data_IF_872164687327
#
_entry.id   IF_872164687327
#
_cell.length_a   1.000
_cell.length_b   1.000
_cell.length_c   1.000
_cell.angle_alpha   90.00
_cell.angle_beta   90.00
_cell.angle_gamma   90.00
#
_symmetry.space_group_name_H-M   'P 1'
#
loop_
_entity.id
_entity.type
_entity.pdbx_description
1 polymer ?
#
# COMPACT_ATOMS: atom_id res chain seq x y z
N UNK A 1 1.97 32.35 -0.26
CA UNK A 1 0.69 32.18 0.17
C UNK A 1 -0.17 30.56 0.89
N UNK A 2 0.51 29.55 0.50
CA UNK A 2 -0.16 28.46 0.58
C UNK A 2 -0.48 27.69 1.15
N UNK A 3 -1.31 28.22 2.37
CA UNK A 3 -1.66 27.67 3.80
C UNK A 3 -2.33 26.21 3.82
N UNK A 4 -2.33 26.17 2.02
CA UNK A 4 -3.92 24.55 2.15
C UNK A 4 -2.22 23.59 1.78
N UNK A 5 -1.18 23.64 1.47
CA UNK A 5 -0.42 22.63 0.65
C UNK A 5 0.52 22.21 2.26
N UNK A 6 -0.22 21.44 2.37
CA UNK A 6 0.70 20.34 3.72
C UNK A 6 1.29 18.95 2.70
N UNK A 7 2.31 19.11 3.60
CA UNK A 7 3.93 17.93 3.22
C UNK A 7 3.70 17.03 4.21
N UNK A 8 3.69 16.11 4.54
CA UNK A 8 4.14 14.58 5.45
C UNK A 8 5.28 14.21 5.17
N UNK A 9 5.82 13.99 6.11
CA UNK A 9 7.25 12.94 6.36
C UNK A 9 7.11 12.51 7.31
N UNK A 10 7.32 10.57 7.19
CA UNK A 10 7.30 9.53 7.80
C UNK A 10 8.16 8.78 7.56
N UNK A 11 8.55 8.09 9.19
CA UNK A 11 9.81 7.11 8.56
C UNK A 11 9.38 5.83 10.37
N UNK A 12 7.79 5.95 10.06
CA UNK A 12 7.20 4.87 11.21
C UNK A 12 7.44 3.63 11.26
N UNK A 13 8.23 2.81 10.76
CA UNK A 13 8.50 1.34 10.23
C UNK A 13 7.37 0.32 10.42
N UNK A 14 6.20 0.77 9.77
CA UNK A 14 5.17 -0.37 10.39
C UNK A 14 4.86 -0.78 11.91
N UNK A 15 4.47 0.13 12.56
CA UNK A 15 4.42 -0.46 14.12
C UNK A 15 2.86 -0.82 13.81
N UNK A 16 2.75 -1.84 14.86
CA UNK A 16 1.60 -2.67 14.44
C UNK A 16 1.52 -3.98 15.93
N UNK A 17 -0.11 -4.71 15.74
CA UNK A 17 0.11 -5.42 16.70
C UNK A 17 -0.16 -6.74 16.42
N UNK A 18 0.37 -6.80 14.77
CA UNK A 18 0.34 -8.10 14.25
C UNK A 18 -1.18 -9.04 13.62
N UNK A 19 -1.19 -9.83 12.69
CA UNK A 19 -2.33 -10.01 12.09
C UNK A 19 -3.22 -10.48 12.27
N UNK A 20 -2.69 -11.49 13.45
CA UNK A 20 -3.92 -12.09 14.76
C UNK A 20 -4.96 -11.20 14.99
N UNK A 21 -4.19 -10.23 15.51
CA UNK A 21 -4.49 -9.23 16.39
C UNK A 21 -5.56 -8.19 15.43
N UNK A 22 -5.37 -7.98 14.30
CA UNK A 22 -6.51 -7.50 13.39
C UNK A 22 -7.61 -8.46 13.06
N UNK A 23 -7.56 -9.86 12.79
CA UNK A 23 -8.25 -10.83 12.65
C UNK A 23 -9.20 -10.90 13.34
N UNK A 24 -9.09 -10.35 15.07
CA UNK A 24 -9.88 -10.53 15.80
C UNK A 24 -10.49 -9.28 15.94
N UNK A 25 -9.93 -8.14 15.06
CA UNK A 25 -10.86 -6.56 15.57
C UNK A 25 -11.66 -6.69 14.23
N UNK A 26 -11.28 -7.40 12.89
CA UNK A 26 -12.33 -7.81 11.82
C UNK A 26 -13.36 -8.43 12.52
N UNK A 27 -13.33 -9.45 13.32
CA UNK A 27 -14.27 -10.31 13.98
C UNK A 27 -15.61 -9.63 15.25
N UNK A 28 -14.76 -8.47 15.83
CA UNK A 28 -15.19 -7.66 16.36
C UNK A 28 -15.97 -6.62 15.79
N UNK A 29 -15.90 -6.07 14.63
CA UNK A 29 -16.41 -4.86 13.58
C UNK A 29 -17.31 -5.65 13.01
N UNK A 30 -17.43 -6.85 12.28
CA UNK A 30 -18.36 -7.51 11.90
C UNK A 30 -19.47 -7.82 12.48
N UNK A 31 -19.46 -8.45 14.29
CA UNK A 31 -20.60 -8.33 14.89
C UNK A 31 -21.18 -7.26 15.64
N UNK A 32 -20.34 -6.34 15.38
CA UNK A 32 -21.01 -4.69 16.11
C UNK A 32 -22.29 -3.86 15.25
N UNK A 33 -22.73 -3.48 15.80
CA UNK A 33 -23.81 -2.63 14.94
C UNK A 33 -23.25 -1.61 14.53
N UNK A 34 -22.23 -0.81 14.55
CA UNK A 34 -21.58 -0.26 13.81
C UNK A 34 -21.18 -1.01 12.06
N UNK A 35 -21.33 -1.88 12.29
CA UNK A 35 -20.85 -2.89 11.16
C UNK A 35 -22.44 -2.60 9.74
N UNK A 36 -23.15 -3.05 10.81
CA UNK A 36 -24.75 -2.91 10.75
C UNK A 36 -25.11 -1.15 10.04
N UNK A 37 -24.73 -0.04 10.76
CA UNK A 37 -25.02 1.39 10.44
C UNK A 37 -24.64 2.06 9.21
N UNK A 38 -22.67 0.85 8.97
CA UNK A 38 -22.17 1.40 7.94
C UNK A 38 -22.69 0.65 6.32
N UNK A 39 -23.82 0.36 6.38
CA UNK A 39 -24.14 -0.64 5.02
C UNK A 39 -22.75 -1.88 4.48
N UNK A 40 -22.79 -2.16 5.72
CA UNK A 40 -21.46 -3.47 5.57
C UNK A 40 -20.09 -3.27 4.65
N UNK A 41 -20.00 -2.08 4.72
CA UNK A 41 -18.40 -1.46 4.23
C UNK A 41 -16.97 -2.85 4.42
N UNK A 42 -16.23 -3.14 3.48
CA UNK A 42 -15.76 -4.63 3.71
C UNK A 42 -14.23 -4.38 4.98
N UNK A 43 -13.74 -5.42 5.33
CA UNK A 43 -12.67 -5.01 6.04
C UNK A 43 -11.58 -5.24 5.38
N UNK A 44 -10.58 -4.26 4.73
CA UNK A 44 -9.48 -5.14 4.47
C UNK A 44 -8.39 -5.10 5.06
N UNK A 45 -7.77 -6.16 4.97
CA UNK A 45 -6.70 -6.65 5.89
C UNK A 45 -5.28 -6.08 4.86
N UNK A 46 -4.59 -4.71 5.47
CA UNK A 46 -3.07 -4.69 5.15
C UNK A 46 -2.10 -5.37 5.38
N UNK A 47 -1.18 -6.32 4.39
CA UNK A 47 -0.40 -7.39 4.45
C UNK A 47 0.79 -6.80 4.20
N UNK A 48 1.87 -6.90 5.07
CA UNK A 48 3.40 -6.39 4.95
C UNK A 48 4.50 -7.51 5.89
N UNK A 49 4.28 -8.60 5.70
CA UNK A 49 5.71 -9.79 6.00
C UNK A 49 6.61 -8.77 5.76
N UNK A 50 7.38 -9.68 6.86
CA UNK A 50 9.13 -9.32 6.69
C UNK A 50 10.02 -10.21 5.71
N UNK A 51 9.10 -11.08 5.41
CA UNK A 51 9.90 -11.87 4.10
C UNK A 51 8.32 -12.60 2.91
N UNK A 52 9.34 -12.92 2.06
CA UNK A 52 7.45 -13.76 1.10
C UNK A 52 6.91 -15.07 2.03
N UNK A 53 7.53 -15.66 2.62
CA UNK A 53 7.05 -16.56 3.93
C UNK A 53 6.22 -15.78 4.68
N UNK A 54 6.28 -14.62 5.35
CA UNK A 54 5.17 -14.27 6.04
C UNK A 54 4.19 -13.46 5.52
N UNK A 55 4.32 -12.87 4.41
CA UNK A 55 3.45 -12.90 3.84
C UNK A 55 2.28 -13.96 3.09
N UNK A 56 3.11 -15.12 3.28
CA UNK A 56 1.96 -16.18 2.72
C UNK A 56 1.27 -16.82 3.81
N UNK A 57 1.82 -16.59 4.77
CA UNK A 57 1.33 -16.57 5.93
C UNK A 57 0.55 -16.06 7.00
N UNK A 58 0.20 -14.58 6.49
CA UNK A 58 -0.50 -13.83 6.63
C UNK A 58 -2.23 -13.96 5.64
N UNK A 59 -1.58 -14.27 4.17
CA UNK A 59 -2.80 -14.90 3.42
C UNK A 59 -3.36 -15.47 3.82
N UNK A 60 -2.54 -16.95 4.18
CA UNK A 60 -3.47 -17.89 4.46
C UNK A 60 -4.35 -17.70 5.69
N UNK A 61 -3.94 -17.13 6.74
CA UNK A 61 -4.51 -16.66 7.99
C UNK A 61 -5.87 -15.88 7.48
N UNK A 62 -5.75 -14.88 6.62
CA UNK A 62 -6.71 -14.22 5.97
C UNK A 62 -7.56 -15.03 5.50
N UNK A 63 -7.12 -16.02 4.57
CA UNK A 63 -7.84 -16.57 3.12
C UNK A 63 -9.09 -17.58 4.92
N UNK A 64 -8.26 -18.35 5.38
CA UNK A 64 -8.95 -19.15 6.54
C UNK A 64 -10.41 -18.26 7.51
N UNK A 65 -10.37 -16.96 7.43
CA UNK A 65 -10.63 -15.89 8.29
C UNK A 65 -12.18 -15.37 7.96
N UNK A 66 -13.42 -15.35 7.98
CA UNK A 66 -14.42 -15.39 7.31
C UNK A 66 -15.00 -14.16 7.27
N UNK A 67 -14.03 -13.15 8.61
CA UNK A 67 -14.62 -11.96 8.80
C UNK A 67 -13.37 -10.84 7.93
N UNK A 68 -12.79 -11.39 7.66
CA UNK A 68 -11.88 -10.81 6.17
C UNK A 68 -12.23 -10.26 4.67
N UNK A 69 -12.76 -9.25 4.35
CA UNK A 69 -13.51 -9.15 2.73
C UNK A 69 -12.13 -9.61 2.16
N UNK A 70 -11.11 -8.70 2.54
CA UNK A 70 -10.13 -8.60 1.21
C UNK A 70 -8.55 -8.41 1.39
N UNK A 71 -8.04 -8.91 1.19
CA UNK A 71 -6.34 -8.00 1.43
C UNK A 71 -6.05 -7.14 0.63
N UNK A 72 -4.72 -6.29 1.30
CA UNK A 72 -3.69 -5.56 0.44
C UNK A 72 -2.09 -5.69 0.86
N UNK A 73 -1.82 -6.57 0.19
CA UNK A 73 -0.23 -6.68 -0.45
C UNK A 73 0.46 -5.28 -0.29
N UNK A 74 1.24 -4.72 0.82
CA UNK A 74 2.37 -4.12 0.53
C UNK A 74 3.47 -3.93 0.09
N UNK A 75 3.38 -3.97 -1.01
CA UNK A 75 4.73 -3.75 -2.06
C UNK A 75 5.62 -3.03 -1.80
N UNK A 76 5.42 -1.80 -1.23
CA UNK A 76 5.87 -0.36 -1.21
C UNK A 76 6.52 0.16 0.13
N UNK A 77 6.66 -0.43 1.23
CA UNK A 77 7.23 -0.20 2.15
C UNK A 77 8.36 0.23 2.45
N UNK A 78 8.88 2.14 1.84
CA UNK A 78 10.44 2.75 2.13
C UNK A 78 10.79 2.94 3.51
N UNK A 79 10.39 2.46 4.13
CA UNK A 79 10.58 3.24 5.97
C UNK A 79 11.25 1.75 6.35
N UNK A 80 11.77 0.50 5.87
CA UNK A 80 12.23 -0.89 6.65
C UNK A 80 13.90 -0.65 5.79
N UNK A 81 14.50 -0.59 6.82
CA UNK A 81 16.23 -0.24 6.84
C UNK A 81 16.62 -1.64 6.07
N UNK A 82 17.48 -2.07 4.91
CA UNK A 82 17.78 -3.04 4.61
C UNK A 82 17.20 -4.35 4.43
N UNK A 83 16.22 -3.26 3.66
CA UNK A 83 14.75 -4.40 2.69
C UNK A 83 13.98 -3.47 1.18
N UNK A 84 14.35 -3.79 0.52
CA UNK A 84 14.48 -3.22 -1.22
C UNK A 84 12.93 -3.32 -0.69
N UNK A 85 11.85 -2.70 -2.05
CA UNK A 85 10.80 -2.20 -2.08
C UNK A 85 10.01 -3.63 -3.19
N UNK A 86 9.62 -4.10 -2.66
CA UNK A 86 9.50 -5.43 -3.57
C UNK A 86 8.53 -4.91 -5.01
N UNK A 87 7.76 -4.00 -4.53
CA UNK A 87 7.18 -3.48 -5.91
C UNK A 87 8.37 -2.81 -7.13
N UNK A 88 9.33 -3.16 -6.80
CA UNK A 88 10.48 -2.41 -7.63
C UNK A 88 11.20 -3.61 -7.97
N UNK A 89 10.90 -4.75 -7.16
CA UNK A 89 11.92 -6.04 -7.44
C UNK A 89 10.98 -6.76 -8.33
N UNK A 90 10.96 -7.19 -9.77
CA UNK A 90 10.13 -7.53 -10.24
C UNK A 90 9.91 -9.09 -10.49
N UNK A 91 11.04 -9.57 -10.14
CA UNK A 91 11.12 -10.70 -9.80
C UNK A 91 10.64 -11.66 -8.78
N UNK A 92 10.74 -10.43 -7.50
CA UNK A 92 10.08 -11.15 -5.72
C UNK A 92 8.79 -10.60 -6.15
N UNK A 93 8.08 -9.91 -6.58
CA UNK A 93 7.14 -9.09 -7.00
C UNK A 93 6.17 -10.49 -7.65
N UNK A 94 6.83 -10.66 -8.76
CA UNK A 94 6.24 -12.38 -9.63
C UNK A 94 6.06 -13.63 -8.60
N UNK A 95 7.72 -13.74 -8.06
CA UNK A 95 7.10 -14.79 -6.98
C UNK A 95 6.19 -15.13 -5.91
N UNK A 96 6.27 -13.38 -5.30
CA UNK A 96 5.39 -13.60 -4.17
C UNK A 96 3.88 -13.78 -4.14
N UNK A 97 3.58 -13.28 -5.81
CA UNK A 97 1.98 -13.45 -6.46
C UNK A 97 1.88 -14.70 -6.73
N UNK A 98 2.86 -15.38 -7.01
CA UNK A 98 2.74 -16.85 -8.02
C UNK A 98 2.75 -18.12 -6.65
N UNK A 99 3.40 -17.86 -5.33
CA UNK A 99 3.29 -18.46 -4.40
C UNK A 99 1.89 -18.50 -3.13
N UNK A 100 1.60 -16.75 -3.40
CA UNK A 100 0.54 -16.61 -3.42
C UNK A 100 -0.90 -17.32 -3.58
N UNK A 101 -0.76 -17.20 -4.91
CA UNK A 101 -2.07 -18.07 -5.50
C UNK A 101 -2.15 -19.49 -5.62
N UNK A 102 -0.69 -20.11 -5.45
CA UNK A 102 -0.53 -21.81 -5.14
C UNK A 102 -1.11 -21.91 -3.74
N UNK A 103 -1.21 -21.12 -2.93
CA UNK A 103 -1.11 -21.36 -0.97
C UNK A 103 -2.69 -20.61 -0.81
N UNK A 104 -3.17 -19.82 -1.53
CA UNK A 104 -4.77 -19.62 -1.07
C UNK A 104 -5.81 -20.25 -2.03
N UNK A 105 -7.05 -20.18 -1.27
CA UNK A 105 -7.86 -20.58 -2.50
C UNK A 105 -8.62 -19.39 -3.08
N UNK A 106 -8.00 -17.93 -2.57
CA UNK A 106 -8.58 -17.16 -3.32
C UNK A 106 -10.46 -16.80 -3.59
N UNK A 107 -11.04 -17.07 -2.01
CA UNK A 107 -12.05 -16.50 -1.66
C UNK A 107 -12.75 -15.36 -1.92
N UNK A 108 -11.90 -14.36 -1.59
CA UNK A 108 -11.79 -12.89 -1.65
C UNK A 108 -10.72 -11.50 -2.52
N UNK A 109 -10.97 -10.76 -2.81
CA UNK A 109 -10.19 -10.21 -3.43
C UNK A 109 -8.51 -9.43 -3.16
N UNK A 110 -7.85 -10.00 -4.19
CA UNK A 110 -6.29 -9.20 -3.65
C UNK A 110 -6.13 -8.02 -4.55
N UNK A 111 -5.41 -7.44 -3.74
CA UNK A 111 -4.78 -5.87 -4.01
C UNK A 111 -3.71 -5.55 -3.74
N UNK A 112 -3.25 -4.37 -4.53
CA UNK A 112 -1.82 -4.24 -3.93
C UNK A 112 -1.48 -2.90 -3.90
N UNK A 113 -1.18 -2.79 -2.92
CA UNK A 113 -0.43 -0.99 -2.71
C UNK A 113 0.84 -0.87 -3.26
N UNK A 114 0.99 -0.16 -4.22
CA UNK A 114 2.05 -0.36 -5.15
C UNK A 114 2.91 1.20 -4.61
N UNK A 115 4.33 1.31 -4.91
CA UNK A 115 5.44 2.44 -4.73
C UNK A 115 4.76 3.23 -6.04
N UNK A 116 5.57 4.08 -5.92
CA UNK A 116 5.16 5.34 -7.36
C UNK A 116 5.83 4.80 -8.16
N UNK A 117 6.13 4.26 -9.24
CA UNK A 117 6.79 4.74 -10.83
C UNK A 117 6.97 5.13 -11.27
N UNK A 118 8.08 6.23 -11.83
CA UNK A 118 8.25 6.85 -12.97
C UNK A 118 8.83 6.30 -14.12
N UNK A 119 9.72 5.80 -14.46
CA UNK A 119 9.85 5.15 -15.62
C UNK A 119 8.76 4.19 -16.02
N UNK A 120 8.37 4.69 -17.63
CA UNK A 120 7.62 3.84 -18.19
C UNK A 120 8.01 2.12 -18.22
N UNK A 121 9.31 1.97 -18.32
CA UNK A 121 9.64 0.71 -18.29
C UNK A 121 9.31 -0.32 -17.20
N UNK A 122 9.11 0.55 -15.90
CA UNK A 122 8.52 -0.39 -14.78
C UNK A 122 7.40 0.12 -14.75
N UNK A 123 6.45 0.66 -15.56
CA UNK A 123 4.78 0.98 -15.54
C UNK A 123 5.02 -0.61 -16.11
N UNK A 124 5.38 -0.79 -17.29
CA UNK A 124 5.15 -1.79 -18.01
C UNK A 124 5.45 -3.32 -17.78
N UNK A 125 6.52 -3.10 -17.26
CA UNK A 125 6.35 -4.45 -16.57
C UNK A 125 5.68 -4.94 -15.46
N UNK A 126 5.24 -3.84 -14.07
CA UNK A 126 4.21 -3.86 -13.66
C UNK A 126 3.08 -4.35 -13.73
N UNK A 127 2.25 -4.27 -14.99
CA UNK A 127 0.96 -4.12 -15.37
C UNK A 127 1.08 -5.20 -15.94
N UNK A 128 2.37 -6.09 -16.71
CA UNK A 128 2.49 -7.54 -17.27
C UNK A 128 2.17 -8.07 -16.27
N UNK A 129 2.56 -8.45 -15.30
CA UNK A 129 2.63 -9.10 -13.90
C UNK A 129 1.30 -9.24 -13.13
N UNK A 130 0.85 -7.86 -12.92
CA UNK A 130 -0.26 -7.41 -12.08
C UNK A 130 -1.61 -8.20 -13.61
N UNK A 131 -1.90 -7.82 -14.30
CA UNK A 131 -2.62 -8.77 -15.18
C UNK A 131 -2.47 -10.14 -15.42
N UNK A 132 -0.73 -11.07 -15.47
CA UNK A 132 -1.16 -11.95 -15.47
C UNK A 132 -1.59 -12.60 -14.05
N UNK A 133 -1.63 -12.15 -13.20
CA UNK A 133 -1.67 -12.98 -11.73
C UNK A 133 -3.46 -12.36 -11.53
N UNK A 134 -3.82 -11.34 -12.51
CA UNK A 134 -5.58 -11.50 -12.47
C UNK A 134 -5.55 -10.43 -10.92
N UNK A 135 -4.56 -9.41 -10.42
CA UNK A 135 -5.14 -8.66 -9.56
C UNK A 135 -6.27 -7.55 -9.59
N UNK A 136 -6.90 -8.24 -8.36
CA UNK A 136 -8.49 -7.47 -8.68
C UNK A 136 -8.71 -5.93 -8.37
N UNK A 137 -7.66 -5.28 -7.80
CA UNK A 137 -7.88 -4.14 -6.95
C UNK A 137 -5.97 -3.34 -6.83
N UNK A 138 -5.62 -2.26 -7.41
CA UNK A 138 -4.35 -1.52 -6.70
C UNK A 138 -4.70 -0.19 -6.54
N UNK A 139 -4.07 -0.08 -4.87
CA UNK A 139 -4.36 1.41 -4.76
C UNK A 139 -2.77 2.12 -4.97
N UNK A 140 -3.27 2.58 -5.95
CA UNK A 140 -1.34 4.33 -6.05
C UNK A 140 -1.95 5.87 -5.47
N UNK A 141 -0.30 5.87 -4.98
CA UNK A 141 0.39 5.54 -4.44
C UNK A 141 0.98 5.12 -2.80
N UNK A 142 2.09 4.55 -2.47
CA UNK A 142 2.37 5.07 -1.63
C UNK A 142 3.48 6.21 -1.31
N UNK A 143 3.75 6.47 -0.53
CA UNK A 143 4.32 7.86 -0.31
C UNK A 143 6.21 7.26 -0.65
N UNK A 144 6.53 8.38 -1.26
CA UNK A 144 7.74 8.63 -2.08
C UNK A 144 8.78 8.68 -1.18
N UNK A 145 9.66 7.30 -1.38
CA UNK A 145 10.56 7.07 -0.13
C UNK A 145 11.82 7.94 -0.36
N UNK A 146 12.35 8.31 1.22
CA UNK A 146 13.63 8.88 0.83
C UNK A 146 13.44 10.50 1.16
N UNK A 147 12.50 11.11 1.18
CA UNK A 147 12.80 12.45 0.98
C UNK A 147 13.26 12.71 1.95
N UNK A 148 13.50 14.12 2.33
CA UNK A 148 14.66 14.43 3.33
C UNK A 148 13.73 16.24 3.45
N UNK A 149 13.39 16.40 4.36
CA UNK A 149 13.27 17.84 5.09
C UNK A 149 14.34 18.20 6.05
N UNK A 150 14.58 19.25 5.89
CA UNK A 150 15.86 20.44 6.71
C UNK A 150 14.86 21.66 6.97
N UNK A 151 15.08 21.76 8.25
CA UNK A 151 14.47 23.12 9.06
C UNK A 151 15.80 24.34 8.66
N UNK A 152 15.70 25.21 8.33
CA UNK A 152 16.57 26.34 7.37
C UNK A 152 17.19 27.04 9.14
N UNK A 153 16.11 27.18 10.26
CA UNK A 153 16.62 28.05 10.84
C UNK A 153 17.26 27.09 11.71
N UNK A 154 17.15 26.13 12.34
CA UNK A 154 17.92 25.16 13.25
C UNK A 154 19.17 24.41 12.20
N UNK A 155 19.24 24.62 10.84
CA UNK A 155 19.51 23.75 9.91
C UNK A 155 20.05 22.24 10.35
N UNK A 156 18.33 21.44 10.39
CA UNK A 156 18.62 20.15 11.65
C UNK A 156 17.57 20.02 10.17
N UNK A 157 17.55 17.97 10.15
CA UNK A 157 16.55 17.28 10.08
C UNK A 157 15.20 17.33 10.40
N UNK A 158 14.25 17.38 9.72
CA UNK A 158 12.97 16.83 10.90
C UNK A 158 12.55 15.78 11.52
N UNK A 159 13.27 14.73 11.01
CA UNK A 159 12.77 13.50 11.76
C UNK A 159 14.35 12.81 11.51
N UNK A 160 14.40 11.90 12.59
CA UNK A 160 15.71 11.18 13.25
C UNK A 160 15.56 9.98 12.36
N UNK A 161 15.00 8.84 12.58
CA UNK A 161 15.33 7.48 11.88
C UNK A 161 16.06 7.78 9.92
N UNK A 162 16.24 6.79 9.54
CA UNK A 162 16.89 6.62 8.79
C UNK A 162 17.86 8.25 8.03
N UNK A 163 18.48 8.36 9.08
CA UNK A 163 19.64 10.18 8.70
C UNK A 163 18.31 11.07 8.28
N UNK A 164 17.15 11.02 8.62
CA UNK A 164 16.67 11.81 8.76
C UNK A 164 15.44 11.66 7.16
N UNK A 165 15.52 10.52 6.80
CA UNK A 165 14.94 10.59 5.53
C UNK A 165 13.76 9.94 5.93
N UNK A 166 12.57 10.26 5.05
CA UNK A 166 11.25 9.38 5.57
C UNK A 166 10.88 9.28 4.46
N UNK A 167 9.16 8.94 4.33
CA UNK A 167 8.05 8.49 3.23
C UNK A 167 7.63 10.13 3.27
N UNK A 168 7.61 10.72 1.62
CA UNK A 168 7.47 12.12 1.91
C UNK A 168 5.76 11.54 0.87
N UNK A 169 4.07 12.40 2.02
CA UNK A 169 3.18 12.25 1.22
C UNK A 169 2.41 14.05 1.33
N UNK A 170 1.60 14.20 1.58
CA UNK A 170 0.87 15.49 1.38
C UNK A 170 0.61 16.41 -0.40
N UNK A 171 0.00 17.28 -0.46
CA UNK A 171 -0.09 17.87 -1.93
C UNK A 171 0.89 17.66 -2.77
N UNK A 172 1.82 17.78 -2.17
CA UNK A 172 2.93 18.00 -3.22
C UNK A 172 3.29 16.18 -4.79
N UNK A 173 2.88 15.22 -3.42
CA UNK A 173 2.87 14.13 -4.43
C UNK A 173 1.56 13.36 -5.53
N UNK A 174 0.45 14.10 -5.57
CA UNK A 174 -0.89 14.77 -6.19
C UNK A 174 -0.31 14.41 -8.09
N UNK A 175 0.45 15.19 -8.42
CA UNK A 175 0.99 15.20 -9.78
C UNK A 175 1.39 13.66 -10.29
N UNK A 176 2.28 12.75 -8.99
CA UNK A 176 2.78 11.86 -9.49
C UNK A 176 1.68 10.68 -9.30
N UNK A 177 0.90 10.90 -7.99
CA UNK A 177 -0.09 9.65 -7.64
C UNK A 177 -0.86 9.97 -9.18
N UNK A 178 -1.27 10.67 -10.02
CA UNK A 178 -2.25 10.89 -10.55
C UNK A 178 -1.44 10.31 -11.81
N UNK A 179 -0.62 10.47 -12.25
CA UNK A 179 -0.04 9.99 -13.20
C UNK A 179 0.05 8.54 -13.05
N UNK A 180 0.60 7.87 -12.24
CA UNK A 180 0.29 6.48 -11.61
C UNK A 180 -1.25 5.72 -11.97
N UNK A 181 -1.89 6.01 -11.14
CA UNK A 181 -3.48 5.98 -11.14
C UNK A 181 -3.48 6.04 -12.66
N UNK A 182 -3.70 7.22 -13.48
CA UNK A 182 -3.50 7.45 -15.23
C UNK A 182 -3.25 5.86 -15.67
N UNK A 183 -1.95 5.60 -15.63
CA UNK A 183 -1.20 4.81 -16.50
C UNK A 183 -1.72 3.57 -15.99
N UNK A 184 -1.93 2.54 -14.54
CA UNK A 184 -2.59 1.44 -14.42
C UNK A 184 -3.85 1.36 -14.94
N UNK A 185 -5.05 2.57 -14.72
CA UNK A 185 -6.32 2.49 -14.98
C UNK A 185 -6.24 2.10 -16.27
N UNK A 186 -5.45 2.45 -17.60
CA UNK A 186 -5.32 2.24 -18.83
C UNK A 186 -4.42 1.23 -18.87
N UNK A 187 -4.11 0.40 -18.83
CA UNK A 187 -2.95 -0.99 -18.76
C UNK A 187 -3.29 -2.39 -17.87
N UNK A 188 -4.41 -1.98 -17.15
CA UNK A 188 -5.02 -2.94 -16.28
C UNK A 188 -6.28 -3.49 -16.16
N UNK A 189 -7.11 -4.66 -16.00
CA UNK A 189 -8.23 -4.89 -15.78
C UNK A 189 -8.67 -4.85 -14.23
N UNK A 190 -7.41 -4.22 -13.35
CA UNK A 190 -7.84 -3.86 -11.88
C UNK A 190 -8.73 -2.45 -11.78
N UNK A 191 -9.75 -2.56 -10.77
CA UNK A 191 -9.80 -1.56 -9.64
C UNK A 191 -8.82 -0.74 -8.95
N UNK A 192 -8.69 0.94 -9.25
CA UNK A 192 -7.72 1.57 -9.09
C UNK A 192 -8.41 2.21 -7.97
N UNK A 193 -7.67 2.34 -6.69
CA UNK A 193 -7.58 3.18 -5.98
C UNK A 193 -6.59 4.42 -5.53
N UNK A 194 -7.29 5.58 -6.23
CA UNK A 194 -6.67 6.28 -5.83
C UNK A 194 -6.09 6.80 -4.20
N UNK A 195 -4.64 7.18 -4.30
CA UNK A 195 -4.54 7.50 -2.80
C UNK A 195 -2.60 8.44 -3.06
N UNK A 196 -3.20 9.97 -2.99
CA UNK A 196 -1.89 10.66 -2.89
C UNK A 196 -2.23 11.87 -3.38
N UNK A 197 -1.85 13.31 -2.40
CA UNK A 197 -2.47 14.48 -2.37
C UNK A 197 -3.77 14.53 -2.48
N UNK A 198 -4.61 13.92 -2.06
CA UNK A 198 -5.91 14.28 -1.91
C UNK A 198 -6.33 15.50 -0.61
N UNK A 199 -6.69 16.44 -0.80
CA UNK A 199 -6.79 17.24 0.20
C UNK A 199 -8.12 18.01 0.02
N UNK A 200 -8.85 17.51 -0.68
CA UNK A 200 -10.29 18.25 -0.57
C UNK A 200 -11.14 17.76 -1.87
N UNK A 201 -12.51 17.59 -1.51
CA UNK A 201 -13.32 16.95 -2.51
C UNK A 201 -13.66 17.23 -3.80
N UNK A 202 -12.71 18.15 -4.25
CA UNK A 202 -12.07 18.36 -5.52
C UNK A 202 -10.99 17.72 -6.36
N UNK A 203 -10.46 16.98 -5.49
CA UNK A 203 -9.24 16.22 -5.93
C UNK A 203 -9.78 14.77 -6.33
N UNK A 204 -10.46 14.48 -6.01
CA UNK A 204 -10.92 12.97 -5.67
C UNK A 204 -12.25 13.15 -7.41
#
# INVERSE_FOLDING_TARGET
>A
EDSKKKITLNSSGLPNYGYKYYGEVAKRFKNSKLYIYSAKKPYILSVSGMSIEDNIRICKYADANNYIDSIELNLSCPNLVGKPQIGYEFDDMENLLRRIKESVDRKFPIGLKLPPYFDLSHFDKACRIINEFKIDMLTCINSIGNALIVDPDSECVLIRPKRGMGGLGGSYIKPIALANVNYFYRNTNSDIIGCGGIVSGKDA
#
